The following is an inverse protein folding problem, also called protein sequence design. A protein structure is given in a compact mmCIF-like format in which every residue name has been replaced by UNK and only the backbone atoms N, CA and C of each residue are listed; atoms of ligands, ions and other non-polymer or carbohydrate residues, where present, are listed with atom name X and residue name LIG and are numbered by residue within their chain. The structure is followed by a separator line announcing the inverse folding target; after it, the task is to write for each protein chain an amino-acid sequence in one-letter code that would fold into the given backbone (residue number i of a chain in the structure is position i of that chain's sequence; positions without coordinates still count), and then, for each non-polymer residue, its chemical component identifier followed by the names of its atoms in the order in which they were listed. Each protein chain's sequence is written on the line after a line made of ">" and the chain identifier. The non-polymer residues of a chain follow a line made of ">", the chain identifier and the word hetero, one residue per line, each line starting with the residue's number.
data_IF_593462271889
#
_entry.id   IF_593462271889
#
_cell.length_a   1.000
_cell.length_b   1.000
_cell.length_c   1.000
_cell.angle_alpha   90.00
_cell.angle_beta   90.00
_cell.angle_gamma   90.00
#
_symmetry.space_group_name_H-M   'P 1'
#
loop_
_entity.id
_entity.type
_entity.pdbx_description
1 polymer ?
#
# COMPACT_ATOMS: atom_id res chain seq x y z
N UNK A 1 15.37 21.70 -74.41
CA UNK A 1 14.25 21.55 -76.14
C UNK A 1 13.51 19.97 -75.17
N UNK A 2 12.48 19.13 -74.99
CA UNK A 2 11.77 18.24 -75.20
C UNK A 2 12.41 17.12 -74.30
N UNK A 3 11.32 16.53 -73.36
CA UNK A 3 9.91 16.62 -73.36
C UNK A 3 9.78 15.73 -72.39
N UNK A 4 8.13 15.44 -71.32
CA UNK A 4 7.81 15.22 -70.65
C UNK A 4 6.94 13.64 -71.14
N UNK A 5 6.93 12.63 -70.43
CA UNK A 5 5.97 11.36 -70.65
C UNK A 5 6.08 10.71 -69.05
N UNK A 6 4.53 11.16 -68.80
CA UNK A 6 3.78 10.65 -67.31
C UNK A 6 3.76 9.04 -67.79
N UNK A 7 3.72 7.94 -66.96
CA UNK A 7 3.14 6.79 -67.06
C UNK A 7 2.83 6.08 -65.48
N UNK A 8 1.63 6.54 -65.03
CA UNK A 8 1.40 6.07 -63.95
C UNK A 8 0.66 4.40 -64.06
N UNK A 9 1.34 3.94 -63.07
CA UNK A 9 0.93 2.57 -62.51
C UNK A 9 0.26 2.51 -61.01
N UNK A 10 -0.69 2.56 -60.82
CA UNK A 10 -1.07 2.19 -59.11
C UNK A 10 -1.24 1.03 -58.77
N UNK A 11 -0.67 0.69 -57.08
CA UNK A 11 -0.61 -0.45 -57.23
C UNK A 11 -1.33 -0.40 -55.42
N UNK A 12 -2.95 -0.06 -55.44
CA UNK A 12 -3.03 0.43 -54.28
C UNK A 12 -3.20 -1.05 -53.48
N UNK A 13 -1.81 -1.58 -52.30
CA UNK A 13 -1.84 -2.44 -51.62
C UNK A 13 -2.87 -2.05 -50.87
N UNK A 14 -3.73 -2.39 -50.37
CA UNK A 14 -4.93 -2.49 -49.07
C UNK A 14 -4.15 -3.51 -48.08
N UNK A 15 -2.99 -2.43 -47.64
CA UNK A 15 -2.62 -3.22 -46.29
C UNK A 15 -3.88 -3.07 -45.51
N UNK A 16 -4.55 -4.54 -45.50
CA UNK A 16 -5.28 -4.49 -43.87
C UNK A 16 -4.58 -4.88 -42.32
N UNK A 17 -4.22 -3.64 -42.05
CA UNK A 17 -3.69 -3.68 -40.75
C UNK A 17 -4.51 -4.78 -40.13
N UNK A 18 -4.01 -5.61 -39.08
CA UNK A 18 -4.60 -6.50 -38.35
C UNK A 18 -4.83 -5.02 -37.16
N UNK A 19 -6.09 -5.10 -37.10
CA UNK A 19 -6.64 -3.89 -35.43
C UNK A 19 -6.16 -4.98 -34.74
N UNK A 20 -5.14 -4.81 -34.05
CA UNK A 20 -4.59 -5.24 -32.79
C UNK A 20 -6.25 -4.68 -31.88
N UNK A 21 -7.18 -5.82 -31.85
CA UNK A 21 -8.33 -6.27 -30.79
C UNK A 21 -7.14 -5.60 -29.47
N UNK A 22 -7.00 -4.95 -29.24
CA UNK A 22 -6.84 -4.55 -27.49
C UNK A 22 -7.81 -5.21 -26.91
N UNK A 23 -7.88 -6.19 -26.45
CA UNK A 23 -7.94 -7.05 -25.47
C UNK A 23 -8.32 -6.54 -24.08
N UNK A 24 -9.11 -5.50 -24.02
CA UNK A 24 -9.43 -4.69 -22.80
C UNK A 24 -10.25 -5.37 -21.56
N UNK A 25 -9.36 -5.93 -20.52
CA UNK A 25 -9.66 -6.91 -19.59
C UNK A 25 -9.36 -8.42 -18.98
N UNK A 26 -7.76 -7.96 -19.99
CA UNK A 26 -6.61 -9.08 -19.73
C UNK A 26 -5.52 -8.83 -18.38
N UNK A 27 -5.61 -9.97 -17.75
CA UNK A 27 -4.82 -9.48 -16.38
C UNK A 27 -3.61 -9.34 -16.88
N UNK A 28 -2.84 -7.64 -16.10
CA UNK A 28 -1.74 -7.33 -16.55
C UNK A 28 -0.47 -8.21 -15.71
N UNK A 29 0.29 -8.73 -16.90
CA UNK A 29 1.25 -9.78 -16.14
C UNK A 29 2.12 -8.57 -14.86
N UNK A 30 2.72 -9.50 -14.24
CA UNK A 30 3.28 -8.67 -13.29
C UNK A 30 2.81 -7.30 -12.51
N UNK A 31 1.76 -7.41 -12.49
CA UNK A 31 0.83 -5.84 -11.53
C UNK A 31 0.19 -6.79 -10.65
N UNK A 32 0.26 -6.35 -9.21
CA UNK A 32 -0.53 -6.61 -8.07
C UNK A 32 -1.65 -5.34 -7.79
N UNK A 33 -1.69 -4.51 -8.12
CA UNK A 33 -2.91 -3.49 -7.99
C UNK A 33 -2.35 -2.04 -8.91
N UNK A 34 -3.20 -1.65 -9.35
CA UNK A 34 -2.96 0.36 -9.58
C UNK A 34 -4.04 1.20 -8.99
N UNK A 35 -3.36 1.95 -8.37
CA UNK A 35 -3.70 3.04 -7.72
C UNK A 35 -3.52 4.23 -8.50
N UNK A 36 -4.50 5.16 -8.34
CA UNK A 36 -4.07 6.81 -9.55
C UNK A 36 -3.55 6.60 -10.15
N UNK A 37 -3.89 5.20 -11.30
CA UNK A 37 -2.70 5.30 -12.36
C UNK A 37 -1.61 4.40 -12.33
N UNK A 38 -0.72 5.16 -11.06
CA UNK A 38 0.12 3.66 -10.95
C UNK A 38 0.25 2.48 -10.46
N UNK A 39 1.70 1.45 -11.11
CA UNK A 39 1.67 0.43 -11.03
C UNK A 39 2.17 -0.33 -9.46
N UNK A 40 1.34 -0.96 -9.03
CA UNK A 40 1.97 -1.64 -7.61
C UNK A 40 2.41 -3.27 -7.99
N UNK A 41 3.70 -3.48 -9.13
CA UNK A 41 4.17 -4.43 -9.94
C UNK A 41 4.25 -5.74 -8.35
N UNK A 42 4.31 -7.08 -8.86
CA UNK A 42 4.25 -8.02 -8.19
C UNK A 42 5.60 -7.81 -7.52
N UNK A 43 7.05 -7.58 -8.25
CA UNK A 43 7.84 -7.27 -7.83
C UNK A 43 8.49 -6.70 -6.57
N UNK A 44 8.05 -5.24 -6.73
CA UNK A 44 7.83 -4.43 -5.75
C UNK A 44 7.16 -4.83 -4.53
N UNK A 45 5.92 -5.49 -4.90
CA UNK A 45 5.10 -6.78 -3.34
C UNK A 45 5.58 -7.68 -2.82
N UNK A 46 6.86 -8.37 -3.43
CA UNK A 46 7.21 -9.51 -3.30
C UNK A 46 8.50 -9.35 -2.22
N UNK A 47 9.50 -8.01 -2.71
CA UNK A 47 10.37 -7.33 -2.27
C UNK A 47 10.11 -7.12 -0.54
N UNK A 48 8.99 -6.61 -0.17
CA UNK A 48 8.76 -6.09 0.64
C UNK A 48 7.83 -7.66 1.28
N UNK A 49 7.89 -8.51 1.16
CA UNK A 49 7.20 -9.96 1.88
C UNK A 49 9.06 -10.34 1.86
N UNK A 50 9.93 -10.51 0.99
CA UNK A 50 11.01 -10.94 1.36
C UNK A 50 11.64 -10.34 2.26
N UNK A 51 11.93 -8.81 2.42
CA UNK A 51 12.42 -8.35 3.70
C UNK A 51 12.37 -8.97 5.23
N UNK A 52 10.50 -9.28 4.78
CA UNK A 52 9.94 -9.41 6.28
C UNK A 52 10.81 -11.04 6.52
N UNK A 53 10.49 -12.24 5.41
CA UNK A 53 10.71 -13.77 5.28
C UNK A 53 12.42 -13.74 6.05
N UNK A 54 12.81 -12.87 5.24
CA UNK A 54 14.81 -12.64 5.93
C UNK A 54 15.05 -12.26 7.19
N UNK A 55 13.85 -11.11 7.96
CA UNK A 55 13.97 -11.04 9.20
C UNK A 55 13.75 -12.03 10.22
N UNK A 56 12.40 -12.62 9.78
CA UNK A 56 11.73 -13.69 10.10
C UNK A 56 12.89 -15.05 10.36
N UNK A 57 13.58 -15.56 9.30
CA UNK A 57 14.40 -16.19 9.07
C UNK A 57 15.66 -16.71 10.02
N UNK A 58 15.92 -14.80 10.17
CA UNK A 58 16.93 -14.41 11.02
C UNK A 58 16.89 -14.82 12.68
N UNK A 59 15.27 -14.38 12.67
CA UNK A 59 14.77 -14.62 14.05
C UNK A 59 15.48 -16.16 14.75
N UNK A 60 15.15 -16.47 15.77
CA UNK A 60 15.31 -17.50 16.81
C UNK A 60 13.82 -17.97 17.09
N UNK A 61 12.44 -17.39 16.51
CA UNK A 61 11.93 -17.66 16.31
C UNK A 61 10.98 -17.79 15.36
N UNK A 62 12.07 -17.90 14.04
CA UNK A 62 11.72 -18.03 12.77
C UNK A 62 10.49 -18.84 12.38
N UNK A 63 10.29 -20.66 12.46
CA UNK A 63 9.52 -21.09 11.78
C UNK A 63 8.07 -20.49 12.84
N UNK A 64 8.07 -20.26 14.03
CA UNK A 64 6.75 -19.61 14.58
C UNK A 64 5.72 -18.26 13.89
N UNK A 65 7.19 -17.30 13.52
CA UNK A 65 6.27 -16.49 13.18
C UNK A 65 6.46 -16.35 11.57
N UNK A 66 6.43 -17.44 11.04
CA UNK A 66 6.20 -17.56 9.51
C UNK A 66 5.49 -18.53 9.12
N UNK A 67 4.90 -19.24 10.03
CA UNK A 67 3.76 -19.91 10.50
C UNK A 67 2.39 -18.68 10.67
N UNK A 68 2.77 -18.05 11.44
CA UNK A 68 1.65 -16.80 12.07
C UNK A 68 1.42 -16.04 10.61
N UNK A 69 2.45 -16.11 9.89
CA UNK A 69 1.91 -14.86 8.45
C UNK A 69 1.50 -15.54 6.91
N UNK A 70 1.08 -16.87 6.98
CA UNK A 70 0.89 -17.44 6.01
C UNK A 70 0.27 -16.30 5.03
N UNK A 71 -0.44 -15.25 5.15
CA UNK A 71 -1.26 -14.45 4.25
C UNK A 71 -0.39 -13.16 4.19
N UNK A 72 1.06 -12.95 4.49
CA UNK A 72 1.65 -11.90 4.38
C UNK A 72 1.82 -10.78 3.41
N UNK A 73 1.62 -11.66 2.35
CA UNK A 73 1.45 -11.02 0.81
C UNK A 73 0.54 -10.23 0.42
N UNK A 74 -0.90 -10.82 0.59
CA UNK A 74 -2.08 -9.98 0.91
C UNK A 74 -2.08 -8.85 1.60
N UNK A 75 -1.58 -9.11 3.07
CA UNK A 75 -1.17 -8.06 4.12
C UNK A 75 -0.55 -7.15 3.33
N UNK A 76 0.68 -6.74 3.07
CA UNK A 76 1.64 -6.16 2.66
C UNK A 76 1.10 -5.57 1.07
N UNK A 77 0.16 -6.17 0.47
CA UNK A 77 -0.27 -5.65 -0.81
C UNK A 77 -1.71 -4.79 -0.26
N UNK A 78 -2.18 -4.78 0.75
CA UNK A 78 -3.43 -3.81 1.45
C UNK A 78 -2.54 -2.93 2.07
N UNK A 79 -1.53 -2.85 2.60
CA UNK A 79 -0.85 -1.95 3.67
C UNK A 79 -0.16 -0.83 1.99
N UNK A 80 0.52 -1.58 1.44
CA UNK A 80 0.78 -0.47 0.56
C UNK A 80 -0.45 0.33 -0.44
N UNK A 81 -1.90 -0.52 -0.40
CA UNK A 81 -2.90 0.37 -1.10
C UNK A 81 -3.10 1.27 -0.05
N UNK A 82 -3.58 1.16 1.03
CA UNK A 82 -4.00 1.81 2.21
C UNK A 82 -2.83 3.11 2.42
N UNK A 83 -1.50 3.23 2.17
CA UNK A 83 -0.39 4.24 2.37
C UNK A 83 -0.64 4.81 1.51
N UNK A 84 -1.14 4.67 -0.24
CA UNK A 84 -1.70 5.22 -1.34
C UNK A 84 -2.87 6.41 -1.18
N UNK A 85 -3.56 5.44 -0.42
CA UNK A 85 -4.98 5.97 0.09
C UNK A 85 -4.97 7.25 1.18
N UNK A 86 -4.10 6.64 2.43
CA UNK A 86 -3.81 8.15 3.18
C UNK A 86 -2.57 9.31 2.66
N UNK A 87 -1.98 8.87 1.93
CA UNK A 87 -1.35 9.75 1.10
C UNK A 87 -1.87 10.99 0.48
N UNK A 88 -2.84 10.28 -0.47
CA UNK A 88 -3.94 11.11 -1.04
C UNK A 88 -4.36 12.15 -0.17
N UNK A 89 -5.07 11.28 0.27
CA UNK A 89 -6.37 12.36 1.53
C UNK A 89 -5.44 13.29 2.26
N UNK A 90 -3.80 12.92 2.86
CA UNK A 90 -3.02 13.63 3.38
C UNK A 90 -2.76 15.10 2.82
N UNK A 91 -2.47 14.57 1.05
CA UNK A 91 -2.27 15.73 -0.22
C UNK A 91 -3.45 16.68 -0.16
N UNK A 92 -4.33 16.34 0.01
CA UNK A 92 -5.57 16.87 -0.60
C UNK A 92 -6.43 17.82 0.58
N UNK A 93 -5.31 17.39 1.66
CA UNK A 93 -5.92 18.08 2.92
C UNK A 93 -4.57 19.12 3.13
N UNK A 94 -3.17 19.35 2.58
CA UNK A 94 -2.05 19.70 2.43
C UNK A 94 -1.32 19.68 3.74
N UNK A 95 -1.21 17.87 4.20
CA UNK A 95 -0.37 17.68 5.21
C UNK A 95 0.62 17.03 4.85
N UNK A 96 1.70 16.76 5.85
CA UNK A 96 3.05 16.14 5.19
C UNK A 96 3.62 15.93 6.46
N UNK A 97 4.72 15.00 6.86
CA UNK A 97 5.62 14.15 7.56
C UNK A 97 7.03 14.63 7.59
N UNK A 98 7.35 15.46 7.93
CA UNK A 98 8.56 16.12 7.83
C UNK A 98 9.62 14.54 8.32
N UNK A 99 11.03 14.39 8.11
CA UNK A 99 12.17 13.49 8.48
C UNK A 99 12.19 13.81 9.77
N UNK A 100 12.17 14.63 10.18
CA UNK A 100 12.50 15.16 12.20
C UNK A 100 11.88 14.27 12.81
N UNK A 101 10.01 14.80 12.34
CA UNK A 101 9.13 14.09 13.02
C UNK A 101 9.35 12.19 13.29
N UNK A 102 9.85 11.91 12.20
CA UNK A 102 9.85 10.03 11.98
C UNK A 102 11.20 10.13 13.19
N UNK A 103 12.34 10.47 12.74
CA UNK A 103 13.11 10.52 13.65
C UNK A 103 12.89 10.61 15.18
N UNK A 104 12.23 11.26 15.63
CA UNK A 104 12.22 12.15 17.18
C UNK A 104 11.01 10.72 17.18
N UNK A 105 10.00 10.23 16.74
CA UNK A 105 9.18 8.72 16.85
C UNK A 105 10.15 7.89 17.01
N UNK A 106 11.25 7.69 16.13
CA UNK A 106 12.30 6.68 16.46
C UNK A 106 12.96 6.57 17.66
N UNK A 107 13.46 7.74 18.08
CA UNK A 107 14.33 8.09 19.47
C UNK A 107 13.11 7.87 20.67
N UNK A 108 11.64 8.31 20.60
CA UNK A 108 11.39 7.56 21.21
C UNK A 108 10.94 6.17 21.56
N UNK A 109 10.63 5.15 20.32
CA UNK A 109 10.85 3.81 20.48
C UNK A 109 11.42 3.37 21.13
N UNK A 110 12.94 3.80 20.77
CA UNK A 110 14.41 2.78 21.18
C UNK A 110 14.79 3.62 22.45
N UNK A 111 13.95 4.57 23.31
CA UNK A 111 14.23 4.70 24.79
C UNK A 111 13.12 3.87 25.39
N UNK A 112 11.56 3.40 24.53
CA UNK A 112 10.97 2.80 25.09
C UNK A 112 11.09 0.62 25.15
N UNK A 113 11.70 0.43 24.38
CA UNK A 113 11.70 -1.00 23.85
C UNK A 113 13.80 -1.34 24.51
N UNK A 114 13.99 -0.45 24.79
CA UNK A 114 15.65 -0.69 24.94
C UNK A 114 16.70 -0.86 24.17
N UNK A 115 16.57 -0.10 23.00
CA UNK A 115 17.25 0.16 21.46
C UNK A 115 16.69 -0.54 20.49
N UNK A 116 18.00 -0.35 19.38
CA UNK A 116 17.15 -0.91 17.85
C UNK A 116 17.37 -2.45 17.61
N UNK A 117 18.07 -3.45 18.62
CA UNK A 117 17.51 -5.15 18.46
C UNK A 117 16.11 -5.46 19.06
N UNK A 118 15.89 -4.67 20.03
CA UNK A 118 14.38 -4.78 20.88
C UNK A 118 13.01 -4.23 19.92
N UNK A 119 13.61 -3.05 18.85
CA UNK A 119 12.34 -2.28 18.40
C UNK A 119 12.43 -3.25 17.22
N UNK A 120 13.57 -3.83 16.43
CA UNK A 120 13.27 -4.58 15.64
C UNK A 120 12.63 -6.17 15.49
N UNK A 121 12.70 -6.75 16.73
CA UNK A 121 12.39 -7.98 16.79
C UNK A 121 10.45 -7.42 17.28
N UNK A 122 10.22 -6.64 18.35
CA UNK A 122 9.03 -6.09 18.61
C UNK A 122 8.11 -5.67 17.27
N UNK A 123 8.93 -5.33 16.55
CA UNK A 123 8.16 -4.26 14.82
C UNK A 123 8.18 -5.58 14.33
N UNK A 124 8.73 -6.83 14.17
CA UNK A 124 8.84 -8.02 13.16
C UNK A 124 7.74 -9.05 14.30
N UNK A 125 7.60 -8.96 15.09
CA UNK A 125 6.34 -9.94 15.90
C UNK A 125 5.25 -9.61 15.61
N UNK A 126 4.80 -7.76 16.14
CA UNK A 126 3.44 -7.47 16.24
C UNK A 126 3.10 -6.84 14.95
N UNK A 127 4.21 -6.61 14.19
CA UNK A 127 3.64 -5.56 13.02
C UNK A 127 4.00 -6.14 11.66
N UNK A 128 4.80 -7.47 11.77
CA UNK A 128 4.90 -8.16 10.58
C UNK A 128 6.09 -6.67 9.48
N UNK A 129 7.07 -6.56 10.28
CA UNK A 129 7.42 -5.35 9.55
C UNK A 129 8.91 -5.16 9.45
N UNK A 130 9.94 -5.36 8.36
CA UNK A 130 11.17 -5.60 8.68
C UNK A 130 11.98 -4.51 9.15
N UNK A 131 13.31 -4.58 9.63
CA UNK A 131 13.84 -3.37 10.40
C UNK A 131 13.40 -1.81 9.41
N UNK A 132 13.90 -2.29 7.99
CA UNK A 132 14.22 -1.14 7.27
C UNK A 132 12.86 -0.28 6.48
N UNK A 133 11.37 -1.57 6.92
CA UNK A 133 10.12 -0.90 6.58
C UNK A 133 9.88 -0.17 7.69
N UNK A 134 10.45 0.51 9.05
CA UNK A 134 9.73 1.02 10.26
C UNK A 134 9.72 2.48 9.90
N UNK A 135 10.36 2.90 9.22
CA UNK A 135 10.03 4.52 9.06
C UNK A 135 9.01 4.80 8.06
N UNK A 136 8.71 4.03 7.09
CA UNK A 136 7.21 4.25 6.37
C UNK A 136 6.56 3.55 6.81
N UNK A 137 6.24 2.83 8.04
CA UNK A 137 5.46 2.60 9.08
C UNK A 137 5.06 3.94 10.22
N UNK A 138 6.17 3.84 10.66
CA UNK A 138 5.73 5.75 11.43
C UNK A 138 5.81 6.54 10.60
N UNK A 139 5.80 7.10 9.22
CA UNK A 139 5.59 8.07 8.01
C UNK A 139 3.69 7.68 8.52
N UNK A 140 3.63 6.02 7.94
CA UNK A 140 1.72 6.42 7.85
C UNK A 140 1.16 6.55 8.79
N UNK A 141 1.49 5.84 10.52
CA UNK A 141 1.18 6.45 11.64
C UNK A 141 1.08 7.98 11.94
N UNK A 142 2.00 9.19 11.74
CA UNK A 142 2.09 9.83 12.00
C UNK A 142 0.82 10.56 10.70
N UNK A 143 0.85 10.12 9.42
CA UNK A 143 0.57 10.93 8.88
C UNK A 143 -1.09 10.88 9.03
N UNK A 144 -1.72 9.50 9.66
CA UNK A 144 -2.85 8.92 9.85
C UNK A 144 -3.40 9.82 11.01
N UNK A 145 -2.02 10.09 12.11
CA UNK A 145 -2.58 10.89 13.41
C UNK A 145 -3.23 12.39 12.68
N UNK A 146 -2.46 13.09 12.07
CA UNK A 146 -2.34 14.22 11.47
C UNK A 146 -3.66 14.22 10.83
N UNK A 147 -4.12 13.68 10.12
CA UNK A 147 -5.51 13.35 8.98
C UNK A 147 -6.85 13.73 10.11
N UNK A 148 -6.76 12.54 11.18
CA UNK A 148 -7.37 12.45 11.92
C UNK A 148 -7.90 14.22 12.97
N UNK A 149 -6.74 14.62 13.38
CA UNK A 149 -6.83 15.63 13.97
C UNK A 149 -7.15 16.56 13.33
N UNK A 150 -6.45 16.80 12.10
CA UNK A 150 -6.98 17.55 10.88
C UNK A 150 -8.39 17.88 10.77
N UNK A 151 -9.29 17.18 10.62
CA UNK A 151 -10.51 17.06 10.41
C UNK A 151 -11.57 16.69 12.16
N UNK A 152 -10.85 16.67 13.07
CA UNK A 152 -11.14 17.10 14.46
C UNK A 152 -12.83 15.37 15.16
N UNK A 153 -12.91 14.49 13.74
CA UNK A 153 -13.58 14.17 14.12
C UNK A 153 -13.28 12.27 13.14
N UNK A 154 -13.50 11.08 13.54
CA UNK A 154 -13.14 10.22 12.78
C UNK A 154 -14.13 9.94 11.60
N UNK A 155 -15.55 10.22 11.85
CA UNK A 155 -16.01 9.86 10.56
C UNK A 155 -15.65 11.22 9.54
N UNK A 156 -15.74 12.16 9.82
CA UNK A 156 -15.22 12.96 8.85
C UNK A 156 -13.58 12.84 8.60
N UNK A 157 -12.84 12.07 8.76
CA UNK A 157 -11.58 11.56 8.32
C UNK A 157 -11.75 10.67 7.52
N UNK A 158 -12.48 9.71 7.42
CA UNK A 158 -13.19 8.06 7.14
C UNK A 158 -13.43 8.94 5.91
N UNK A 159 -14.53 9.79 5.85
CA UNK A 159 -15.17 10.30 4.61
C UNK A 159 -14.26 10.74 3.81
N UNK A 160 -13.00 11.57 3.89
CA UNK A 160 -12.05 11.97 2.74
C UNK A 160 -10.91 10.97 2.92
N UNK A 161 -10.63 9.93 3.44
CA UNK A 161 -9.84 8.60 2.79
C UNK A 161 -11.14 8.20 1.94
N UNK A 162 -12.40 7.63 1.96
CA UNK A 162 -13.43 7.27 0.98
C UNK A 162 -13.13 8.05 -0.20
N UNK A 163 -13.36 9.39 -0.08
CA UNK A 163 -13.38 9.98 -1.12
C UNK A 163 -11.98 9.76 -1.92
N UNK A 164 -11.01 9.73 -1.12
CA UNK A 164 -9.34 9.76 -1.97
C UNK A 164 -9.57 8.52 -2.21
N UNK A 165 -10.18 7.14 -1.93
CA UNK A 165 -9.68 5.83 -2.17
C UNK A 165 -10.55 5.59 -3.78
N UNK A 166 -11.98 6.38 -3.92
CA UNK A 166 -12.35 6.93 -4.83
C UNK A 166 -12.01 7.60 -6.13
N UNK A 167 -11.25 8.39 -5.86
CA UNK A 167 -10.47 9.21 -6.72
C UNK A 167 -9.47 8.68 -7.49
N UNK A 168 -8.70 7.34 -7.00
CA UNK A 168 -7.57 6.45 -7.15
C UNK A 168 -8.04 5.40 -7.88
N UNK A 169 -9.35 5.33 -8.13
CA UNK A 169 -9.66 4.35 -9.45
C UNK A 169 -9.05 3.14 -8.79
N UNK A 170 -8.66 2.18 -7.81
CA UNK A 170 -8.28 1.24 -7.03
C UNK A 170 -8.75 0.08 -7.79
N UNK A 171 -7.34 -0.63 -8.26
CA UNK A 171 -7.70 -2.19 -9.03
C UNK A 171 -6.83 -3.15 -8.94
N UNK A 172 -7.15 -4.14 -7.81
CA UNK A 172 -6.55 -5.05 -7.53
C UNK A 172 -6.56 -6.42 -8.51
N UNK A 173 -5.25 -6.96 -8.86
CA UNK A 173 -5.46 -8.13 -9.50
C UNK A 173 -6.19 -9.61 -8.45
N UNK A 174 -7.12 -10.16 -9.39
CA UNK A 174 -8.05 -11.33 -9.40
C UNK A 174 -7.27 -12.05 -7.75
N UNK A 175 -6.14 -12.60 -8.08
CA UNK A 175 -5.55 -13.49 -7.29
C UNK A 175 -5.08 -12.99 -6.27
N UNK A 176 -5.09 -11.74 -5.82
CA UNK A 176 -5.10 -11.10 -4.46
C UNK A 176 -6.66 -10.92 -3.74
N UNK A 177 -7.70 -10.95 -4.62
CA UNK A 177 -8.92 -10.65 -3.76
C UNK A 177 -9.38 -9.58 -4.53
N UNK A 178 -10.43 -9.13 -3.95
CA UNK A 178 -11.64 -7.96 -4.28
C UNK A 178 -11.08 -6.92 -3.23
N UNK A 179 -10.96 -5.31 -3.76
CA UNK A 179 -10.82 -4.24 -3.03
C UNK A 179 -12.34 -3.60 -2.89
N UNK A 180 -12.39 -3.24 -1.37
CA UNK A 180 -13.51 -2.71 -0.50
C UNK A 180 -13.44 -1.22 -0.71
N UNK A 181 -13.67 0.03 -1.13
CA UNK A 181 -13.58 1.00 -1.17
C UNK A 181 -14.03 1.22 0.09
N UNK A 182 -15.05 1.16 0.34
CA UNK A 182 -15.78 1.58 1.51
C UNK A 182 -15.10 1.07 2.97
N UNK A 183 -14.85 -0.09 2.73
CA UNK A 183 -13.79 -0.20 4.31
C UNK A 183 -12.57 -0.27 4.33
N UNK A 184 -11.73 0.43 2.74
CA UNK A 184 -10.64 0.68 2.68
C UNK A 184 -9.94 -0.31 2.86
N UNK A 185 -10.11 -1.44 2.30
CA UNK A 185 -9.76 -2.97 2.66
C UNK A 185 -9.52 -4.06 1.51
N UNK A 186 -8.41 -4.69 1.64
CA UNK A 186 -8.47 -5.91 0.29
C UNK A 186 -8.94 -7.06 0.95
N UNK A 187 -9.89 -8.17 0.00
CA UNK A 187 -10.38 -9.22 0.57
C UNK A 187 -10.75 -9.11 2.09
N UNK A 188 -10.18 -10.35 3.00
CA UNK A 188 -10.69 -10.84 4.46
C UNK A 188 -9.48 -9.99 5.51
N UNK A 189 -8.55 -8.97 4.58
CA UNK A 189 -8.12 -8.51 5.63
C UNK A 189 -8.60 -7.44 6.67
N UNK A 190 -7.78 -6.81 7.82
CA UNK A 190 -8.50 -6.53 9.01
C UNK A 190 -7.84 -4.58 8.66
N UNK A 191 -9.03 -3.55 9.13
CA UNK A 191 -8.07 -1.96 9.07
C UNK A 191 -7.87 -1.57 10.67
N UNK A 192 -7.33 -2.40 11.30
CA UNK A 192 -7.22 -2.00 12.92
C UNK A 192 -6.76 -0.26 13.31
N UNK A 193 -6.16 0.27 12.38
CA UNK A 193 -6.01 1.42 12.16
C UNK A 193 -7.50 2.22 12.03
N UNK A 194 -8.57 1.66 11.95
CA UNK A 194 -9.26 2.44 11.31
C UNK A 194 -10.93 1.86 12.67
N UNK A 195 -10.27 0.78 13.42
CA UNK A 195 -11.21 0.59 14.35
C UNK A 195 -10.46 0.61 16.07
N UNK A 196 -9.55 1.04 15.62
CA UNK A 196 -8.56 1.57 17.24
C UNK A 196 -8.85 2.64 18.23
N UNK A 197 -9.73 3.86 17.10
CA UNK A 197 -9.72 5.19 17.64
C UNK A 197 -11.00 5.37 18.18
N UNK A 198 -12.07 3.94 17.97
CA UNK A 198 -13.07 3.56 18.25
C UNK A 198 -13.54 2.75 19.73
N UNK A 199 -12.54 2.92 20.33
CA UNK A 199 -11.97 1.59 21.79
C UNK A 199 -11.20 3.14 22.54
N UNK A 200 -12.43 3.22 23.64
CA UNK A 200 -12.31 4.09 25.03
C UNK A 200 -11.23 3.19 25.60
N UNK A 201 -9.82 3.35 25.75
CA UNK A 201 -9.02 2.89 26.83
C UNK A 201 -9.80 1.66 27.76
N UNK A 202 -9.25 0.39 27.07
CA UNK A 202 -9.97 -1.20 27.89
C UNK A 202 -9.96 -0.58 29.56
N UNK A 203 -10.60 0.03 30.29
CA UNK A 203 -10.54 0.22 31.58
C UNK A 203 -9.94 -1.43 32.30
N UNK A 204 -8.69 -1.07 32.93
CA UNK A 204 -8.26 -1.98 33.85
C UNK A 204 -9.42 -2.95 34.38
N UNK A 205 -9.89 -4.34 34.37
CA UNK A 205 -10.38 -4.99 35.50
C UNK A 205 -10.04 -4.21 36.23
N UNK A 206 -11.48 -3.92 37.13
CA UNK A 206 -11.23 -3.46 38.31
C UNK A 206 -12.02 -5.60 39.27
N UNK A 207 -10.65 -5.67 39.45
CA UNK A 207 -10.57 -7.19 39.81
C UNK A 207 -10.51 -6.91 41.61
N UNK A 208 -11.50 -7.15 42.00
CA UNK A 208 -11.63 -8.29 43.48
C UNK A 208 -10.53 -8.03 44.55
#
# INVERSE_FOLDING_TARGET
>A
MHRRTALSVSVALLAAAPLLAACSGGTRPGTAAVVGGERITTSALQAQVNDVRTAQNRSEQGARLIGATAGLERLKLNKMIQTAVLERAADDAGLSVSPKEIEDVRKAQLQQVGGEKALAAAALEQAQLAPDQIDADTRFKLLRDKLFAHYGSQDKALVKLGEAAKELHIEVNPRYGRWDEKQILLGDQQTPWITQKTMPEQAAPAGA
#
